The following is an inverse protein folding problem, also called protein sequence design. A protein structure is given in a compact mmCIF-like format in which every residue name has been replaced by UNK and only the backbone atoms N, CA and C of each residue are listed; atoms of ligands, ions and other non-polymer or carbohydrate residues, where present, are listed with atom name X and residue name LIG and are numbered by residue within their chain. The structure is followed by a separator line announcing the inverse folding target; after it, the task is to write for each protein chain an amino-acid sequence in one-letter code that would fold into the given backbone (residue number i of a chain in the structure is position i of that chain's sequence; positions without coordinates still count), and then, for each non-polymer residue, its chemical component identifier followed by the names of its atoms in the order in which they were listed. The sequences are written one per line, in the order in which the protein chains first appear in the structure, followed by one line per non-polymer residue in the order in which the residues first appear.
data_IF_691551634586
#
_entry.id   IF_691551634586
#
_cell.length_a   1.000
_cell.length_b   1.000
_cell.length_c   1.000
_cell.angle_alpha   90.00
_cell.angle_beta   90.00
_cell.angle_gamma   90.00
#
_symmetry.space_group_name_H-M   'P 1'
#
loop_
_entity.id
_entity.type
_entity.pdbx_description
1 polymer ?
#
# COMPACT_ATOMS: atom_id res chain seq x y z
N UNK A 1 -1.68 -23.61 -15.70
CA UNK A 1 -1.71 -23.15 -17.11
C UNK A 1 -0.86 -22.20 -17.65
N UNK A 2 -0.61 -21.20 -16.73
CA UNK A 2 0.14 -20.41 -16.83
C UNK A 2 0.34 -19.52 -16.11
N UNK A 3 1.44 -18.37 -16.17
CA UNK A 3 2.05 -17.38 -14.98
C UNK A 3 1.85 -16.02 -15.94
N UNK A 4 1.13 -14.84 -15.34
CA UNK A 4 1.04 -13.52 -15.92
C UNK A 4 2.02 -12.34 -15.23
N UNK A 5 2.63 -11.76 -15.85
CA UNK A 5 3.34 -11.08 -15.40
C UNK A 5 2.98 -9.34 -15.48
N UNK A 6 2.37 -8.52 -14.81
CA UNK A 6 1.95 -7.36 -15.50
C UNK A 6 2.75 -6.20 -15.35
N UNK A 7 3.92 -6.58 -15.19
CA UNK A 7 4.93 -5.32 -15.03
C UNK A 7 5.91 -4.63 -13.89
N UNK A 8 6.87 -4.00 -13.78
CA UNK A 8 7.21 -3.59 -12.72
C UNK A 8 7.98 -4.57 -11.90
N UNK A 9 8.80 -5.38 -12.56
CA UNK A 9 9.59 -6.59 -11.94
C UNK A 9 11.07 -6.02 -10.91
N UNK A 10 11.44 -5.32 -11.86
CA UNK A 10 12.44 -4.61 -11.09
C UNK A 10 11.98 -3.23 -10.56
N UNK A 11 12.63 -2.55 -9.28
CA UNK A 11 12.85 -1.06 -9.26
C UNK A 11 13.62 -0.46 -9.94
N UNK A 12 13.16 0.43 -10.97
CA UNK A 12 14.00 1.57 -11.22
C UNK A 12 15.42 1.23 -11.47
N UNK A 13 16.61 1.72 -10.77
CA UNK A 13 17.27 1.74 -10.95
C UNK A 13 18.64 0.45 -9.91
N UNK A 14 17.64 -0.39 -9.40
CA UNK A 14 18.26 -1.59 -8.55
C UNK A 14 17.92 -2.73 -8.86
N UNK A 15 18.42 -2.41 -10.39
CA UNK A 15 18.54 -4.01 -11.25
C UNK A 15 19.52 -4.81 -11.02
N UNK A 16 19.55 -5.01 -9.45
CA UNK A 16 21.22 -5.70 -9.13
C UNK A 16 20.94 -7.08 -10.23
N UNK A 17 22.26 -7.74 -10.85
CA UNK A 17 22.30 -8.82 -11.50
C UNK A 17 21.99 -10.14 -10.72
N UNK A 18 22.10 -9.87 -9.14
CA UNK A 18 21.22 -10.93 -8.36
C UNK A 18 20.04 -10.83 -8.65
N UNK A 19 19.02 -9.98 -8.18
CA UNK A 19 17.89 -10.14 -8.70
C UNK A 19 17.34 -10.46 -10.04
N UNK A 20 17.98 -9.98 -11.29
CA UNK A 20 18.27 -10.52 -12.54
C UNK A 20 17.93 -12.22 -12.35
N UNK A 21 19.47 -12.67 -12.19
CA UNK A 21 19.80 -14.48 -11.73
C UNK A 21 18.57 -14.78 -11.18
N UNK A 22 18.34 -14.20 -9.70
CA UNK A 22 16.63 -15.09 -8.97
C UNK A 22 15.84 -15.17 -10.29
N UNK A 23 15.37 -14.09 -10.47
CA UNK A 23 14.33 -14.13 -11.40
C UNK A 23 14.20 -14.89 -12.82
N UNK A 24 15.06 -15.13 -13.27
CA UNK A 24 15.75 -16.00 -14.33
C UNK A 24 15.71 -17.32 -13.90
N UNK A 25 16.20 -18.08 -12.97
CA UNK A 25 15.84 -19.05 -12.46
C UNK A 25 14.58 -19.31 -11.77
N UNK A 26 13.72 -18.57 -11.48
CA UNK A 26 12.38 -19.07 -11.12
C UNK A 26 11.85 -18.94 -12.44
N UNK A 27 12.23 -18.18 -13.29
CA UNK A 27 11.14 -18.70 -15.09
C UNK A 27 11.86 -20.26 -15.46
N UNK A 28 13.22 -20.51 -14.90
CA UNK A 28 13.60 -22.05 -15.58
C UNK A 28 12.80 -23.02 -14.72
N UNK A 29 12.53 -22.98 -13.63
CA UNK A 29 11.61 -23.81 -12.72
C UNK A 29 10.52 -23.64 -13.05
N UNK A 30 9.64 -22.78 -13.99
CA UNK A 30 8.74 -22.45 -14.33
C UNK A 30 8.62 -23.21 -15.63
N UNK A 31 9.17 -23.13 -16.50
CA UNK A 31 9.84 -23.98 -17.88
C UNK A 31 9.93 -25.29 -17.99
N UNK A 32 10.78 -25.85 -16.59
CA UNK A 32 10.83 -27.13 -16.36
C UNK A 32 9.70 -28.03 -16.11
N UNK A 33 8.55 -27.23 -15.37
CA UNK A 33 7.17 -27.66 -15.09
C UNK A 33 6.27 -27.34 -16.10
N UNK A 34 6.56 -26.92 -17.34
CA UNK A 34 5.80 -26.66 -18.64
C UNK A 34 4.44 -25.71 -18.48
N UNK A 35 5.14 -24.28 -17.42
CA UNK A 35 4.54 -23.45 -17.52
C UNK A 35 4.87 -22.49 -17.70
N UNK A 36 4.15 -22.39 -19.43
CA UNK A 36 4.59 -20.67 -19.95
C UNK A 36 4.44 -19.55 -19.00
N UNK A 37 5.20 -18.68 -18.99
CA UNK A 37 5.12 -17.21 -18.53
C UNK A 37 5.07 -16.02 -19.74
N UNK A 38 4.07 -15.30 -19.19
CA UNK A 38 3.78 -13.87 -20.36
C UNK A 38 3.84 -12.70 -19.10
N UNK A 39 5.21 -11.91 -19.74
CA UNK A 39 5.37 -10.45 -19.40
C UNK A 39 5.13 -9.46 -20.25
N UNK A 40 4.81 -8.26 -19.29
CA UNK A 40 4.46 -6.87 -19.95
C UNK A 40 5.68 -6.08 -19.05
N UNK A 41 6.38 -5.34 -19.35
CA UNK A 41 6.73 -4.16 -19.03
C UNK A 41 5.88 -3.59 -18.22
N UNK A 42 6.59 -2.75 -17.18
CA UNK A 42 5.98 -1.35 -16.08
C UNK A 42 7.05 0.13 -16.32
N UNK A 43 6.75 0.70 -15.59
CA UNK A 43 7.13 1.83 -15.32
C UNK A 43 8.49 1.87 -14.85
N UNK A 44 8.63 1.01 -14.01
CA UNK A 44 9.90 0.63 -13.19
C UNK A 44 10.90 0.03 -14.21
N UNK A 45 10.59 -0.91 -15.08
CA UNK A 45 11.35 -1.74 -15.87
C UNK A 45 11.49 -1.74 -17.57
N UNK A 46 11.06 -0.59 -18.06
CA UNK A 46 10.59 -0.24 -19.08
C UNK A 46 11.00 -1.05 -20.44
N UNK A 47 11.04 -0.97 -21.81
CA UNK A 47 11.38 -2.13 -22.73
C UNK A 47 12.82 -1.58 -23.11
N UNK A 48 13.31 -0.65 -23.64
CA UNK A 48 14.35 0.58 -23.58
C UNK A 48 15.66 0.26 -22.15
N UNK A 49 14.87 -0.33 -21.13
CA UNK A 49 16.52 -0.22 -19.88
C UNK A 49 16.50 -1.87 -19.77
N UNK A 50 15.76 -2.57 -20.29
CA UNK A 50 16.05 -4.31 -20.13
C UNK A 50 17.08 -4.52 -20.60
N UNK A 51 18.00 -5.38 -19.61
CA UNK A 51 19.48 -5.56 -20.50
C UNK A 51 19.34 -7.23 -21.02
N UNK A 52 19.72 -6.86 -22.26
CA UNK A 52 19.58 -8.47 -23.39
C UNK A 52 20.48 -9.16 -23.02
N UNK A 53 21.41 -8.91 -22.02
CA UNK A 53 22.44 -9.58 -21.76
C UNK A 53 22.50 -11.24 -21.15
N UNK A 54 21.15 -11.60 -20.78
CA UNK A 54 20.18 -12.51 -20.09
C UNK A 54 19.38 -12.86 -20.97
N UNK A 55 19.46 -14.55 -21.55
CA UNK A 55 18.75 -15.60 -22.38
C UNK A 55 17.37 -15.96 -21.33
N UNK A 56 16.36 -16.07 -21.26
CA UNK A 56 15.34 -16.60 -20.85
C UNK A 56 14.80 -17.08 -21.59
N UNK A 57 14.23 -18.19 -20.77
CA UNK A 57 13.34 -19.58 -21.04
C UNK A 57 12.44 -19.74 -22.44
N UNK A 58 12.71 -20.31 -23.45
CA UNK A 58 11.92 -20.19 -24.25
C UNK A 58 10.43 -20.72 -24.12
N UNK A 59 9.90 -20.73 -22.84
CA UNK A 59 8.70 -21.10 -22.71
C UNK A 59 8.20 -19.88 -22.13
N UNK A 60 9.12 -18.14 -22.20
CA UNK A 60 8.87 -16.85 -21.11
C UNK A 60 8.55 -16.05 -22.55
N UNK A 61 7.46 -16.04 -22.66
CA UNK A 61 7.09 -14.46 -23.50
C UNK A 61 7.25 -13.16 -23.25
N UNK A 62 7.94 -11.97 -23.95
CA UNK A 62 7.82 -11.28 -23.45
C UNK A 62 7.30 -9.95 -24.32
N UNK A 63 6.54 -9.49 -24.25
CA UNK A 63 5.49 -8.71 -25.29
C UNK A 63 5.85 -7.15 -25.77
N UNK A 64 6.18 -6.85 -27.03
CA UNK A 64 6.71 -5.56 -27.94
C UNK A 64 5.60 -4.84 -26.82
N UNK A 65 6.52 -3.20 -27.34
CA UNK A 65 6.08 -2.27 -26.63
C UNK A 65 5.63 -1.57 -27.88
N UNK A 66 5.52 -1.61 -29.35
CA UNK A 66 5.26 -1.29 -30.21
C UNK A 66 3.77 -1.55 -30.76
N UNK A 67 3.23 -2.76 -30.37
CA UNK A 67 1.59 -3.01 -30.65
C UNK A 67 1.54 -3.76 -29.72
N UNK A 68 0.05 -4.44 -29.68
CA UNK A 68 -0.49 -5.62 -28.92
C UNK A 68 -0.07 -6.71 -29.45
N UNK A 69 0.36 -7.53 -28.87
CA UNK A 69 0.55 -8.71 -29.43
C UNK A 69 -0.11 -9.82 -28.61
N UNK A 70 -0.26 -11.30 -29.46
CA UNK A 70 -1.13 -12.13 -28.91
C UNK A 70 -0.41 -13.87 -28.94
N UNK A 71 -0.38 -14.44 -27.86
CA UNK A 71 0.27 -15.44 -27.96
C UNK A 71 -0.76 -16.53 -27.40
N UNK A 72 -0.72 -17.91 -27.59
CA UNK A 72 -1.83 -18.80 -27.28
C UNK A 72 -1.03 -19.64 -26.23
N UNK A 73 -1.86 -20.05 -24.84
CA UNK A 73 -1.64 -20.76 -24.09
C UNK A 73 -2.49 -22.47 -24.50
N UNK A 74 -1.57 -23.39 -25.09
CA UNK A 74 -1.91 -24.30 -25.13
C UNK A 74 -1.82 -25.80 -24.54
N UNK A 75 -2.34 -26.49 -23.98
CA UNK A 75 -2.36 -28.17 -23.34
C UNK A 75 -2.80 -29.13 -23.96
N UNK A 76 -1.75 -30.01 -24.71
CA UNK A 76 -2.62 -31.34 -24.88
C UNK A 76 -2.94 -30.71 -26.30
N UNK A 77 -2.35 -30.02 -27.22
CA UNK A 77 -2.39 -29.52 -28.72
C UNK A 77 -3.60 -28.69 -28.23
N UNK A 78 -4.31 -28.69 -27.51
CA UNK A 78 -5.69 -27.98 -27.46
C UNK A 78 -5.52 -26.58 -27.04
N UNK A 79 -5.65 -24.97 -27.53
CA UNK A 79 -5.81 -24.26 -27.08
C UNK A 79 -6.42 -23.47 -26.12
N UNK A 80 -6.35 -23.04 -25.12
CA UNK A 80 -6.85 -22.79 -23.86
C UNK A 80 -7.38 -21.18 -23.55
N UNK A 81 -6.48 -20.66 -24.05
CA UNK A 81 -6.57 -18.95 -23.61
C UNK A 81 -5.83 -18.39 -24.92
N UNK A 82 -5.64 -17.01 -25.04
CA UNK A 82 -4.75 -16.74 -26.02
C UNK A 82 -4.70 -14.86 -24.97
N UNK A 83 -3.08 -14.90 -24.60
CA UNK A 83 -3.12 -13.71 -24.03
C UNK A 83 -2.46 -12.20 -24.86
N UNK A 84 -2.88 -11.43 -24.47
CA UNK A 84 -2.62 -10.47 -25.20
C UNK A 84 -1.71 -9.32 -24.19
N UNK A 85 -0.78 -8.51 -25.12
CA UNK A 85 0.21 -7.44 -24.41
C UNK A 85 0.49 -6.76 -24.69
N UNK A 86 1.10 -5.65 -23.80
CA UNK A 86 1.87 -4.26 -24.71
C UNK A 86 2.73 -4.12 -23.92
N UNK A 87 4.05 -3.97 -23.15
CA UNK A 87 4.68 -3.71 -22.87
C UNK A 87 5.25 -1.71 -23.18
N UNK A 88 5.53 -1.49 -21.44
CA UNK A 88 5.96 0.21 -22.15
C UNK A 88 7.36 -0.03 -22.69
N UNK A 89 7.14 1.30 -23.47
CA UNK A 89 8.20 1.56 -24.26
C UNK A 89 9.76 2.18 -23.07
N UNK A 90 8.88 3.05 -22.43
CA UNK A 90 9.85 3.83 -21.46
C UNK A 90 8.88 4.27 -20.16
N UNK A 91 9.74 4.84 -19.26
CA UNK A 91 9.39 4.70 -18.35
C UNK A 91 7.86 5.42 -17.92
N UNK A 92 7.55 6.89 -18.84
CA UNK A 92 6.19 7.62 -18.60
C UNK A 92 5.63 7.69 -20.34
N UNK A 93 4.54 6.45 -19.88
CA UNK A 93 3.58 6.00 -21.10
C UNK A 93 2.42 7.43 -20.90
N UNK A 94 1.52 8.38 -21.49
CA UNK A 94 0.98 8.81 -21.41
C UNK A 94 -0.59 8.50 -22.31
N UNK A 95 -0.09 7.39 -23.23
CA UNK A 95 -1.28 6.96 -23.89
C UNK A 95 -2.37 5.94 -23.74
N UNK A 96 -3.38 6.24 -23.36
CA UNK A 96 -4.09 4.84 -23.17
C UNK A 96 -4.22 3.42 -24.28
N UNK A 97 -2.84 2.75 -23.51
CA UNK A 97 -2.49 1.63 -24.65
C UNK A 97 -4.34 0.82 -24.42
N UNK A 98 -4.80 0.77 -23.26
CA UNK A 98 -6.25 -0.15 -23.36
C UNK A 98 -6.72 0.02 -24.65
N UNK A 99 -7.01 0.70 -25.80
CA UNK A 99 -8.00 1.32 -26.90
C UNK A 99 -7.24 0.01 -27.75
N UNK A 100 -6.11 -0.15 -27.54
CA UNK A 100 -4.78 -1.06 -28.81
C UNK A 100 -5.35 -2.47 -28.71
N UNK A 101 -5.83 -3.04 -27.27
CA UNK A 101 -6.20 -3.74 -27.46
C UNK A 101 -7.75 -4.46 -28.46
N UNK A 102 -7.82 -5.05 -28.88
CA UNK A 102 -8.78 -5.70 -29.91
C UNK A 102 -8.56 -7.24 -30.01
N UNK A 103 -9.79 -7.49 -29.42
CA UNK A 103 -10.28 -9.26 -29.57
C UNK A 103 -10.80 -9.51 -31.06
N UNK A 104 -9.84 -10.44 -31.25
CA UNK A 104 -9.66 -11.36 -32.69
C UNK A 104 -10.62 -12.54 -32.78
N UNK A 105 -11.77 -13.14 -33.55
CA UNK A 105 -12.04 -14.00 -33.63
C UNK A 105 -11.28 -15.64 -33.27
N UNK A 106 -10.64 -15.63 -32.74
CA UNK A 106 -9.71 -17.01 -32.02
C UNK A 106 -10.94 -17.55 -30.78
N UNK A 107 -10.55 -19.06 -30.93
CA UNK A 107 -11.33 -19.82 -29.93
C UNK A 107 -10.14 -20.01 -28.49
N UNK A 108 -11.08 -20.14 -27.62
CA UNK A 108 -10.65 -19.95 -26.26
C UNK A 108 -10.72 -18.62 -25.18
N UNK A 109 -10.65 -18.29 -23.99
CA UNK A 109 -10.20 -17.42 -23.51
C UNK A 109 -9.75 -16.50 -24.07
N UNK A 110 -9.99 -15.09 -23.58
CA UNK A 110 -9.34 -13.76 -24.16
C UNK A 110 -8.79 -12.91 -23.34
N UNK A 111 -7.65 -12.87 -22.82
CA UNK A 111 -6.63 -12.43 -21.61
C UNK A 111 -5.50 -11.32 -21.51
N UNK A 112 -6.10 -9.96 -21.11
CA UNK A 112 -5.44 -9.14 -21.54
C UNK A 112 -4.49 -8.69 -20.20
N UNK A 113 -3.13 -8.82 -21.12
CA UNK A 113 -2.23 -7.89 -19.54
C UNK A 113 -1.73 -6.69 -19.53
N UNK A 114 -1.64 -6.08 -19.00
CA UNK A 114 -1.63 -4.35 -19.61
C UNK A 114 -1.57 -3.89 -18.19
N UNK A 115 -0.13 -3.06 -17.97
CA UNK A 115 0.39 -2.03 -16.90
C UNK A 115 -0.05 -0.93 -16.73
N UNK A 116 -1.17 -0.17 -16.12
CA UNK A 116 -1.59 1.12 -16.57
C UNK A 116 -2.59 1.74 -14.72
N UNK A 117 -2.84 2.79 -15.41
CA UNK A 117 -3.71 3.48 -14.05
C UNK A 117 -5.31 3.29 -14.31
N UNK A 118 -6.13 2.25 -13.82
CA UNK A 118 -7.36 2.88 -14.50
C UNK A 118 -7.87 3.34 -13.47
N UNK A 119 -8.76 3.81 -14.02
CA UNK A 119 -9.75 5.28 -12.92
C UNK A 119 -8.56 6.42 -12.52
N UNK A 120 -7.92 6.83 -12.63
CA UNK A 120 -6.94 7.83 -11.99
C UNK A 120 -7.28 7.18 -10.56
N UNK A 121 -6.62 5.87 -10.01
CA UNK A 121 -6.40 5.61 -8.71
C UNK A 121 -5.40 6.65 -7.91
N UNK A 122 -5.88 7.36 -6.40
CA UNK A 122 -5.31 7.96 -6.23
C UNK A 122 -3.62 7.58 -5.15
N UNK A 123 -2.42 8.68 -5.20
CA UNK A 123 -1.81 7.97 -5.18
C UNK A 123 -0.57 7.49 -5.89
N UNK A 124 -1.13 7.33 -7.06
CA UNK A 124 -0.25 6.62 -8.12
C UNK A 124 0.37 7.71 -9.19
N UNK A 125 0.99 7.63 -10.33
CA UNK A 125 1.40 8.46 -11.56
C UNK A 125 0.37 8.05 -12.62
N UNK A 126 0.11 8.56 -12.51
CA UNK A 126 -1.57 8.62 -14.06
C UNK A 126 -0.70 8.03 -15.46
N UNK A 127 0.03 6.52 -15.19
CA UNK A 127 0.69 6.45 -16.38
C UNK A 127 0.08 5.30 -17.38
N UNK A 128 0.00 5.20 -18.66
CA UNK A 128 -1.18 4.98 -19.36
C UNK A 128 -2.49 4.57 -18.92
N UNK A 129 -3.22 5.83 -19.00
CA UNK A 129 -4.46 6.29 -18.01
C UNK A 129 -5.59 5.76 -19.08
N UNK A 130 -6.22 4.89 -18.46
CA UNK A 130 -7.60 4.59 -19.03
C UNK A 130 -8.11 4.28 -17.89
N UNK A 131 -9.83 4.36 -18.57
CA UNK A 131 -11.14 3.98 -18.36
C UNK A 131 -11.82 2.86 -17.85
N UNK A 132 -12.53 2.46 -17.02
CA UNK A 132 -12.72 0.97 -17.00
C UNK A 132 -13.65 0.32 -17.99
N UNK A 133 -14.76 1.24 -18.68
CA UNK A 133 -15.32 1.28 -19.96
C UNK A 133 -14.02 0.73 -20.93
N UNK A 134 -13.13 1.83 -21.33
CA UNK A 134 -12.04 1.08 -22.35
C UNK A 134 -11.47 -0.62 -22.24
N UNK A 135 -11.61 -0.96 -20.72
CA UNK A 135 -11.51 -1.95 -20.81
C UNK A 135 -12.32 -3.09 -20.84
N UNK A 136 -13.65 -2.60 -20.82
CA UNK A 136 -15.00 -3.67 -21.19
C UNK A 136 -15.18 -3.58 -22.84
N UNK A 137 -15.13 -2.25 -23.10
CA UNK A 137 -15.29 -2.41 -24.16
C UNK A 137 -14.56 -3.27 -25.10
N UNK A 138 -13.32 -3.89 -24.76
CA UNK A 138 -12.72 -4.66 -25.84
C UNK A 138 -12.82 -6.26 -25.38
N UNK A 139 -14.19 -6.42 -24.61
CA UNK A 139 -14.55 -7.70 -24.84
C UNK A 139 -14.07 -8.94 -24.30
N UNK A 140 -13.11 -8.57 -23.77
CA UNK A 140 -11.86 -9.58 -23.05
C UNK A 140 -12.79 -10.27 -22.03
N UNK A 141 -11.95 -11.81 -21.78
CA UNK A 141 -12.89 -12.55 -20.51
C UNK A 141 -12.02 -11.92 -19.05
N UNK A 142 -10.49 -11.77 -19.45
CA UNK A 142 -9.83 -11.31 -17.92
C UNK A 142 -9.46 -10.64 -18.32
N UNK A 143 -8.75 -9.53 -17.56
CA UNK A 143 -7.60 -8.66 -17.38
C UNK A 143 -6.92 -8.73 -16.17
N UNK A 144 -6.06 -8.91 -16.29
CA UNK A 144 -4.47 -9.02 -15.39
C UNK A 144 -3.72 -7.73 -15.54
N UNK A 145 -3.64 -6.51 -14.42
CA UNK A 145 -3.14 -5.19 -14.26
C UNK A 145 -2.07 -5.14 -13.04
N UNK A 146 -1.43 -4.81 -13.63
CA UNK A 146 0.04 -4.16 -12.94
C UNK A 146 -0.17 -2.69 -12.72
N UNK A 147 0.37 -2.22 -11.74
CA UNK A 147 1.07 -0.24 -11.37
C UNK A 147 0.47 -0.20 -10.19
N UNK A 148 -0.57 -0.70 -9.43
CA UNK A 148 -1.20 -0.89 -8.66
C UNK A 148 -0.87 -1.90 -7.46
N UNK A 149 -0.04 -1.41 -6.08
CA UNK A 149 0.60 -2.55 -5.94
C UNK A 149 -0.61 -3.12 -4.46
N UNK A 150 -1.79 -2.94 -4.73
CA UNK A 150 -2.78 -3.33 -3.48
C UNK A 150 -3.75 -4.09 -4.38
N UNK A 151 -4.09 -5.42 -4.27
CA UNK A 151 -5.01 -6.19 -4.85
C UNK A 151 -6.36 -5.52 -4.71
N UNK A 152 -6.85 -5.45 -5.52
CA UNK A 152 -8.31 -4.78 -6.09
C UNK A 152 -8.70 -5.65 -7.50
N UNK A 153 -10.25 -5.99 -7.14
CA UNK A 153 -10.97 -6.67 -8.00
C UNK A 153 -11.69 -5.06 -8.68
N UNK A 154 -11.49 -4.73 -9.64
CA UNK A 154 -12.17 -3.58 -10.34
C UNK A 154 -13.57 -4.12 -11.03
N UNK A 155 -13.85 -5.41 -11.06
CA UNK A 155 -15.28 -5.92 -11.72
C UNK A 155 -14.80 -7.37 -11.65
N UNK A 156 -15.98 -8.01 -11.06
CA UNK A 156 -15.86 -9.58 -11.20
C UNK A 156 -15.99 -10.29 -12.45
N UNK A 157 -16.93 -9.98 -13.15
CA UNK A 157 -17.71 -10.64 -14.27
C UNK A 157 -17.51 -9.82 -15.38
N UNK A 158 -17.88 -10.41 -16.73
CA UNK A 158 -17.94 -9.93 -18.12
C UNK A 158 -17.30 -8.40 -18.61
N UNK A 159 -16.02 -8.16 -18.51
CA UNK A 159 -14.99 -8.85 -18.26
C UNK A 159 -14.49 -9.10 -16.71
N UNK A 160 -13.94 -9.58 -15.88
CA UNK A 160 -13.20 -9.81 -14.39
C UNK A 160 -11.84 -9.01 -14.99
N UNK A 161 -11.57 -8.33 -13.86
CA UNK A 161 -10.42 -6.65 -13.93
C UNK A 161 -9.72 -6.75 -12.60
N UNK A 162 -8.54 -7.06 -12.87
CA UNK A 162 -7.86 -7.16 -11.49
C UNK A 162 -6.46 -6.66 -11.60
N UNK A 163 -6.21 -6.04 -10.19
CA UNK A 163 -5.05 -6.00 -10.27
C UNK A 163 -4.71 -6.81 -9.24
N UNK A 164 -3.66 -7.76 -9.19
CA UNK A 164 -2.97 -8.84 -7.84
C UNK A 164 -2.17 -8.15 -7.30
N UNK A 165 -1.53 -6.70 -7.22
CA UNK A 165 -1.01 -5.86 -6.68
C UNK A 165 0.57 -6.74 -6.36
N UNK A 166 1.27 -6.09 -5.60
CA UNK A 166 2.56 -7.06 -5.23
C UNK A 166 3.24 -7.95 -4.50
N UNK A 167 3.63 -8.72 -4.60
CA UNK A 167 4.41 -10.02 -4.03
C UNK A 167 4.70 -9.57 -2.78
N UNK A 168 5.35 -8.58 -2.43
CA UNK A 168 5.98 -8.44 -1.17
C UNK A 168 5.95 -6.77 -0.88
N UNK A 169 6.27 -6.48 0.38
CA UNK A 169 5.75 -5.05 0.52
C UNK A 169 7.23 -4.76 0.69
N UNK A 170 7.63 -3.75 0.61
CA UNK A 170 9.17 -2.48 0.49
C UNK A 170 8.94 -1.78 1.79
N UNK A 171 7.57 -1.26 2.10
CA UNK A 171 7.68 0.15 3.09
C UNK A 171 6.43 0.43 3.53
N UNK A 172 6.34 1.25 5.01
CA UNK A 172 5.02 1.62 5.26
C UNK A 172 3.91 2.21 4.54
N UNK A 173 4.16 2.30 3.10
CA UNK A 173 2.88 3.45 2.25
C UNK A 173 2.31 1.90 1.73
N UNK A 174 2.76 0.58 1.57
CA UNK A 174 2.96 -0.46 1.32
C UNK A 174 1.90 -1.57 1.76
N UNK A 175 1.39 -1.08 3.36
CA UNK A 175 0.51 -2.24 4.24
C UNK A 175 -0.83 -2.64 3.89
N UNK A 176 -0.62 -3.83 4.64
CA UNK A 176 -2.08 -4.94 3.98
C UNK A 176 -1.36 -5.91 3.10
N UNK A 177 -1.91 -7.22 3.45
CA UNK A 177 -1.05 -8.58 2.98
C UNK A 177 -1.00 -8.42 1.11
N UNK A 178 0.32 -9.07 0.67
CA UNK A 178 0.86 -8.63 -0.29
C UNK A 178 0.66 -10.17 -0.96
N UNK A 179 0.85 -10.47 -2.29
CA UNK A 179 -0.02 -11.60 -2.83
C UNK A 179 0.07 -11.95 -4.16
N UNK A 180 -0.19 -12.67 -5.05
CA UNK A 180 -0.53 -12.45 -6.42
C UNK A 180 -2.08 -13.73 -6.16
N UNK A 181 -2.41 -13.50 -7.39
CA UNK A 181 -3.85 -13.60 -8.18
C UNK A 181 -3.30 -15.92 -8.41
N UNK A 182 -4.70 -16.46 -8.14
CA UNK A 182 -5.03 -18.05 -8.80
C UNK A 182 -6.25 -17.36 -9.02
N UNK A 183 -6.09 -17.59 -10.46
CA UNK A 183 -7.22 -17.23 -11.87
C UNK A 183 -7.95 -18.44 -12.40
N UNK A 184 -8.98 -19.21 -12.08
CA UNK A 184 -9.81 -19.78 -13.09
C UNK A 184 -10.88 -19.25 -13.75
N UNK A 185 -10.55 -19.45 -14.83
CA UNK A 185 -11.53 -18.87 -16.04
C UNK A 185 -12.59 -20.33 -16.47
N UNK A 186 -13.66 -20.33 -16.41
CA UNK A 186 -14.40 -21.15 -16.42
C UNK A 186 -16.01 -20.51 -17.88
N UNK A 187 -16.37 -21.38 -18.94
CA UNK A 187 -16.93 -20.95 -19.71
C UNK A 187 -18.25 -20.65 -19.38
N UNK A 188 -18.80 -21.15 -18.22
CA UNK A 188 -20.56 -21.10 -18.17
C UNK A 188 -20.25 -21.02 -16.64
N UNK A 189 -19.16 -19.91 -16.11
CA UNK A 189 -19.54 -19.51 -14.21
C UNK A 189 -18.48 -18.15 -14.36
N UNK A 190 -18.50 -17.43 -13.59
CA UNK A 190 -17.70 -16.20 -13.10
C UNK A 190 -16.38 -16.84 -13.39
N UNK A 191 -15.60 -15.83 -13.42
CA UNK A 191 -14.03 -16.36 -13.10
C UNK A 191 -13.94 -16.35 -11.50
N UNK A 192 -13.21 -17.44 -10.73
CA UNK A 192 -13.29 -17.62 -9.38
C UNK A 192 -11.38 -17.19 -9.35
N UNK A 193 -11.37 -16.21 -8.39
CA UNK A 193 -10.37 -15.58 -8.30
C UNK A 193 -9.46 -15.54 -6.44
N UNK A 194 -8.72 -16.32 -6.36
CA UNK A 194 -8.03 -16.44 -4.77
C UNK A 194 -6.82 -15.71 -4.94
N UNK A 195 -6.95 -15.13 -4.03
CA UNK A 195 -5.37 -14.37 -3.55
C UNK A 195 -4.75 -15.43 -2.49
N UNK A 196 -3.63 -15.70 -3.05
CA UNK A 196 -2.64 -16.06 -2.25
C UNK A 196 -1.64 -15.36 -1.82
N UNK A 197 -0.96 -15.09 -0.58
CA UNK A 197 -0.49 -14.59 -0.17
C UNK A 197 1.01 -15.07 0.16
N UNK A 198 2.13 -14.25 -0.38
CA UNK A 198 3.24 -14.57 -0.58
C UNK A 198 4.48 -13.76 -0.10
N UNK A 199 4.24 -12.90 0.61
CA UNK A 199 5.20 -11.81 1.69
C UNK A 199 5.62 -12.97 2.40
N UNK A 200 6.79 -12.55 2.46
CA UNK A 200 8.12 -12.90 3.72
C UNK A 200 7.75 -12.04 5.17
N UNK A 201 7.93 -10.79 4.53
CA UNK A 201 7.88 -9.91 5.61
C UNK A 201 6.74 -9.04 5.25
N UNK A 202 5.61 -8.63 6.38
CA UNK A 202 5.06 -8.09 6.70
C UNK A 202 4.70 -6.70 7.31
N UNK A 203 4.22 -5.98 7.10
CA UNK A 203 4.41 -4.27 7.32
C UNK A 203 3.09 -3.64 7.32
N UNK A 204 2.98 -3.27 8.97
CA UNK A 204 2.13 -2.51 9.84
C UNK A 204 2.43 -1.38 10.35
N UNK A 205 1.34 -0.70 9.95
CA UNK A 205 1.37 0.75 10.93
C UNK A 205 -0.12 0.98 11.51
N UNK A 206 -0.10 1.18 13.13
CA UNK A 206 -1.29 1.59 14.06
C UNK A 206 -0.72 1.87 14.99
N UNK A 207 -2.21 2.27 15.66
CA UNK A 207 -1.94 3.12 16.78
C UNK A 207 -1.96 2.51 18.21
N UNK A 208 -1.34 2.84 18.62
CA UNK A 208 -1.10 1.79 20.44
C UNK A 208 -1.65 3.18 21.48
N UNK A 209 -2.80 2.78 22.32
CA UNK A 209 -3.89 3.42 23.01
C UNK A 209 -2.59 3.54 24.22
N UNK A 210 -2.03 4.72 25.17
CA UNK A 210 -1.43 4.81 26.11
C UNK A 210 -2.12 5.45 27.17
N UNK A 211 -3.34 5.59 26.87
CA UNK A 211 -4.13 6.41 27.88
C UNK A 211 -4.04 6.11 29.43
N UNK A 212 -3.57 6.61 30.28
CA UNK A 212 -4.08 6.21 31.84
C UNK A 212 -2.56 5.38 32.22
N UNK A 213 -1.77 5.49 31.40
CA UNK A 213 -0.76 5.20 31.44
C UNK A 213 0.18 5.73 32.57
N UNK A 214 0.85 5.34 34.01
CA UNK A 214 1.50 6.06 35.07
C UNK A 214 2.88 5.86 34.64
N UNK A 215 2.99 4.54 33.79
CA UNK A 215 4.97 4.23 34.18
C UNK A 215 5.70 4.06 32.61
N UNK A 216 6.94 3.76 31.95
CA UNK A 216 6.97 3.82 31.47
C UNK A 216 6.57 1.61 30.99
N UNK A 217 6.41 1.03 31.74
CA UNK A 217 6.19 0.25 31.80
C UNK A 217 5.01 -0.59 31.17
N UNK A 218 3.97 0.01 31.56
CA UNK A 218 2.56 0.29 31.32
C UNK A 218 2.51 0.23 29.24
N UNK A 219 3.57 0.88 29.26
CA UNK A 219 3.87 1.35 27.48
C UNK A 219 4.00 0.50 27.09
N UNK A 220 5.30 -0.36 27.61
CA UNK A 220 5.52 -1.59 26.97
C UNK A 220 4.86 -2.25 27.19
N UNK A 221 3.81 -2.71 28.11
CA UNK A 221 3.18 -3.59 27.89
C UNK A 221 1.60 -3.58 27.06
N UNK A 222 1.67 -1.93 26.61
CA UNK A 222 0.14 -2.05 25.67
C UNK A 222 1.17 -2.30 24.47
N UNK A 223 2.62 -1.56 24.20
CA UNK A 223 3.20 -2.01 22.77
C UNK A 223 3.17 -3.31 22.53
N UNK A 224 3.93 -4.09 23.39
CA UNK A 224 3.54 -6.15 23.76
C UNK A 224 2.33 -6.61 23.41
N UNK A 225 1.65 -6.32 23.68
CA UNK A 225 0.15 -6.40 23.93
C UNK A 225 -0.12 -6.44 22.16
N UNK A 226 -0.11 -4.93 21.83
CA UNK A 226 -0.53 -5.13 19.99
C UNK A 226 0.22 -5.74 19.15
N UNK A 227 1.76 -5.77 19.47
CA UNK A 227 2.59 -6.34 18.45
C UNK A 227 2.00 -7.60 18.64
N UNK A 228 1.31 -8.55 19.52
CA UNK A 228 1.44 -9.81 19.28
C UNK A 228 -0.30 -10.22 18.80
N UNK A 229 -0.91 -9.61 19.20
CA UNK A 229 -2.33 -9.42 18.42
C UNK A 229 -2.08 -9.53 16.99
N UNK A 230 -0.99 -8.51 16.52
CA UNK A 230 -0.74 -8.54 14.55
C UNK A 230 -0.10 -9.83 14.66
N UNK A 231 1.01 -10.31 15.80
CA UNK A 231 1.40 -11.69 15.01
C UNK A 231 0.57 -13.06 15.03
N UNK A 232 -0.56 -12.91 15.91
CA UNK A 232 -1.39 -14.26 16.00
C UNK A 232 -2.16 -13.87 14.59
N UNK A 233 -2.15 -13.10 13.97
CA UNK A 233 -3.11 -12.52 12.66
C UNK A 233 -2.11 -13.20 11.42
N UNK A 234 -0.46 -13.19 11.92
CA UNK A 234 0.29 -12.73 10.53
C UNK A 234 0.22 -13.98 10.16
N UNK A 235 -0.13 -15.42 10.69
CA UNK A 235 0.45 -16.64 10.77
C UNK A 235 1.36 -17.36 9.43
N UNK A 236 1.59 -16.25 8.54
CA UNK A 236 2.39 -17.26 7.53
C UNK A 236 3.91 -15.71 6.85
N UNK A 237 3.88 -15.28 7.54
CA UNK A 237 5.03 -14.24 7.33
C UNK A 237 6.47 -14.74 8.33
N UNK A 238 7.63 -14.47 7.62
CA UNK A 238 8.79 -14.98 8.73
C UNK A 238 9.35 -13.97 9.49
N UNK A 239 8.82 -12.52 8.81
CA UNK A 239 9.17 -11.56 9.84
C UNK A 239 7.88 -10.26 9.73
N UNK A 240 8.03 -9.38 10.66
CA UNK A 240 6.98 -8.69 11.20
C UNK A 240 7.76 -7.06 11.16
N UNK A 241 7.18 -6.36 10.66
CA UNK A 241 8.26 -4.32 10.36
C UNK A 241 6.88 -3.79 11.31
N UNK A 242 6.87 -3.56 12.10
CA UNK A 242 5.66 -2.40 12.84
C UNK A 242 6.21 -1.10 12.88
N UNK A 243 5.42 -0.09 12.50
CA UNK A 243 5.46 1.14 13.19
C UNK A 243 3.92 1.51 14.15
N UNK A 244 4.43 1.95 15.40
CA UNK A 244 3.48 2.05 15.90
C UNK A 244 3.41 3.21 16.58
N UNK A 245 2.16 4.25 16.43
CA UNK A 245 1.99 5.38 16.53
C UNK A 245 1.36 5.13 18.36
N UNK A 246 2.49 6.04 19.31
CA UNK A 246 1.57 5.97 20.88
C UNK A 246 0.66 7.24 20.86
N UNK A 247 -0.28 6.75 21.01
CA UNK A 247 -1.57 8.09 21.28
C UNK A 247 -2.96 7.98 22.48
N UNK A 248 -3.15 8.77 23.17
CA UNK A 248 -3.90 9.37 24.16
C UNK A 248 -3.31 9.86 25.51
N UNK A 249 -3.81 10.48 26.16
CA UNK A 249 -3.36 11.09 27.76
C UNK A 249 -3.20 10.05 28.53
N UNK A 250 -1.44 10.73 28.96
CA UNK A 250 -0.54 9.90 30.40
C UNK A 250 0.12 10.47 30.70
N UNK A 251 0.34 10.02 32.19
CA UNK A 251 1.20 11.24 33.07
C UNK A 251 2.66 11.25 32.52
N UNK A 252 2.86 10.15 32.14
CA UNK A 252 4.61 9.67 31.61
C UNK A 252 4.55 10.50 30.01
N UNK A 253 3.61 11.08 29.35
CA UNK A 253 3.77 12.08 28.39
C UNK A 253 5.53 12.80 28.31
N UNK A 254 5.36 13.29 29.42
CA UNK A 254 6.76 14.45 29.13
C UNK A 254 7.96 13.53 28.88
N UNK A 255 8.13 12.35 29.76
CA UNK A 255 8.64 11.19 29.34
C UNK A 255 9.17 10.48 27.89
N UNK A 256 7.73 10.39 27.26
CA UNK A 256 8.10 9.50 26.17
C UNK A 256 8.38 11.00 25.28
N UNK A 257 8.37 11.94 25.44
CA UNK A 257 8.66 13.31 24.43
C UNK A 257 10.28 13.84 24.88
N UNK A 258 10.62 13.65 25.46
CA UNK A 258 12.07 13.54 25.93
C UNK A 258 13.00 13.52 24.56
N UNK A 259 13.93 14.55 24.76
CA UNK A 259 14.95 13.95 23.41
C UNK A 259 15.59 12.75 23.71
N UNK A 260 15.54 11.74 22.67
CA UNK A 260 16.09 10.28 22.93
C UNK A 260 15.50 9.68 23.59
N UNK A 261 14.26 9.63 23.91
CA UNK A 261 13.10 8.69 24.68
C UNK A 261 12.86 7.93 23.42
N UNK A 262 12.19 8.07 22.57
CA UNK A 262 11.81 7.58 21.64
C UNK A 262 12.52 6.37 21.16
N UNK A 263 13.76 6.97 20.73
CA UNK A 263 15.10 6.13 20.63
C UNK A 263 15.28 4.82 21.84
N UNK A 264 15.67 5.71 22.49
CA UNK A 264 15.60 4.40 23.93
C UNK A 264 14.52 3.11 24.02
N UNK A 265 13.28 3.47 23.53
CA UNK A 265 12.05 3.14 23.83
C UNK A 265 11.96 1.99 22.43
N UNK A 266 12.49 2.37 21.42
CA UNK A 266 12.73 1.37 20.19
C UNK A 266 13.66 0.58 20.40
N UNK A 267 14.60 0.70 21.13
CA UNK A 267 16.04 -0.39 21.91
C UNK A 267 15.29 -1.23 22.82
N UNK A 268 14.67 -0.81 23.68
CA UNK A 268 14.04 -1.81 24.49
C UNK A 268 13.12 -2.64 24.30
N UNK A 269 11.77 -1.95 23.24
CA UNK A 269 10.35 -2.98 22.59
C UNK A 269 11.41 -3.82 21.74
N UNK A 270 12.28 -3.41 20.81
CA UNK A 270 13.37 -4.52 20.05
C UNK A 270 13.67 -6.03 21.11
N UNK A 271 14.97 -5.62 21.97
CA UNK A 271 14.64 -6.35 22.52
C UNK A 271 13.67 -7.19 23.38
N UNK A 272 12.90 -7.10 23.46
CA UNK A 272 11.69 -7.48 24.32
C UNK A 272 11.44 -8.93 22.96
N UNK A 273 11.40 -8.56 21.71
CA UNK A 273 11.28 -9.71 20.68
C UNK A 273 12.07 -10.07 20.11
N UNK A 274 13.33 -9.93 20.41
CA UNK A 274 14.49 -10.54 20.32
C UNK A 274 14.26 -11.97 20.65
N UNK A 275 14.49 -13.05 19.57
CA UNK A 275 14.57 -14.62 19.28
C UNK A 275 12.65 -14.97 19.05
N UNK A 276 11.96 -14.16 18.54
CA UNK A 276 10.84 -14.42 18.16
C UNK A 276 10.32 -15.19 16.74
N UNK A 277 9.08 -16.12 16.69
CA UNK A 277 9.27 -16.07 15.18
C UNK A 277 7.82 -16.07 15.07
N UNK A 278 7.45 -15.07 13.86
CA UNK A 278 7.90 -14.63 12.95
C UNK A 278 9.27 -13.74 13.76
N UNK A 279 10.08 -13.00 13.29
CA UNK A 279 11.41 -12.05 13.85
C UNK A 279 10.43 -10.64 13.98
N UNK A 280 10.47 -9.71 15.01
CA UNK A 280 9.96 -8.68 14.40
C UNK A 280 10.78 -7.32 15.13
N UNK A 281 10.43 -6.38 14.18
CA UNK A 281 10.98 -5.09 14.63
C UNK A 281 9.85 -4.04 14.49
N UNK A 282 10.45 -3.13 15.39
CA UNK A 282 9.46 -2.28 15.94
C UNK A 282 10.19 -0.88 15.55
N UNK A 283 9.52 0.14 14.71
CA UNK A 283 9.60 1.45 14.90
C UNK A 283 8.39 2.51 15.58
N UNK A 284 9.02 3.32 16.54
CA UNK A 284 7.67 4.01 17.16
C UNK A 284 8.03 5.67 17.13
N UNK A 285 6.76 6.40 17.18
CA UNK A 285 6.77 7.43 17.25
C UNK A 285 5.36 7.82 18.15
N UNK A 286 5.37 9.30 18.54
CA UNK A 286 4.53 9.74 19.99
C UNK A 286 3.70 11.11 19.30
N UNK A 287 2.70 10.67 19.76
CA UNK A 287 1.19 11.81 19.51
C UNK A 287 0.16 11.90 20.38
N UNK A 288 1.30 11.54 21.69
CA UNK A 288 0.75 11.38 23.03
C UNK A 288 0.18 12.97 23.69
N UNK A 289 -0.47 12.73 24.76
CA UNK A 289 -0.48 14.36 25.88
C UNK A 289 -0.96 14.05 27.16
N UNK A 290 -0.07 15.02 27.64
CA UNK A 290 -0.47 15.31 28.95
C UNK A 290 -1.52 15.01 29.80
N UNK A 291 -2.04 14.45 31.28
CA UNK A 291 -3.08 14.16 31.81
C UNK A 291 -3.24 15.68 32.06
N UNK A 292 -4.32 15.99 32.20
CA UNK A 292 -4.94 17.72 32.28
C UNK A 292 -6.27 17.12 33.05
N UNK A 293 -6.44 18.10 33.75
CA UNK A 293 -8.16 18.34 34.56
C UNK A 293 -8.34 19.47 33.90
N UNK A 294 -9.02 19.04 32.94
CA UNK A 294 -9.62 20.14 31.67
C UNK A 294 -11.11 21.22 32.50
N UNK A 295 -11.45 20.17 33.05
CA UNK A 295 -12.42 20.82 33.83
C UNK A 295 -11.76 22.28 35.13
N UNK A 296 -11.06 21.52 35.70
CA UNK A 296 -10.86 22.60 36.75
C UNK A 296 -9.49 23.74 35.77
N UNK A 297 -9.14 23.58 35.03
CA UNK A 297 -8.49 24.65 34.08
C UNK A 297 -9.49 25.19 33.50
N UNK A 298 -11.05 24.96 33.40
CA UNK A 298 -11.70 25.60 32.31
C UNK A 298 -12.12 26.55 33.69
N UNK A 299 -12.10 26.43 34.99
CA UNK A 299 -12.76 27.41 36.14
C UNK A 299 -11.81 28.02 36.57
N UNK A 300 -11.01 28.51 35.68
CA UNK A 300 -9.25 29.13 36.08
C UNK A 300 -10.10 31.08 35.40
N UNK A 301 -9.24 31.72 35.91
CA UNK A 301 -9.29 32.94 35.46
C UNK A 301 -7.80 33.73 34.73
N UNK A 302 -7.13 32.67 33.81
CA UNK A 302 -6.16 33.17 32.84
C UNK A 302 -6.62 32.74 31.44
N UNK A 303 -5.29 32.69 31.33
CA UNK A 303 -5.11 32.58 29.00
C UNK A 303 -5.32 31.00 28.80
N UNK A 304 -5.46 30.45 29.89
CA UNK A 304 -6.02 28.78 29.38
C UNK A 304 -7.34 28.85 29.85
N UNK A 305 -7.49 29.16 30.39
CA UNK A 305 -9.20 29.13 30.86
C UNK A 305 -9.66 29.77 29.88
N UNK A 306 -9.58 31.17 29.30
CA UNK A 306 -9.61 31.51 27.94
C UNK A 306 -9.66 30.36 27.25
N UNK A 307 -8.87 30.24 26.51
CA UNK A 307 -8.62 28.98 25.45
C UNK A 307 -9.42 28.32 25.59
N UNK A 308 -9.70 27.15 26.73
CA UNK A 308 -10.52 26.47 26.52
C UNK A 308 -11.64 26.12 26.35
N UNK A 309 -12.41 27.68 26.97
CA UNK A 309 -13.68 28.11 26.89
C UNK A 309 -14.04 28.44 25.09
N UNK A 310 -12.95 28.95 24.70
CA UNK A 310 -12.95 29.24 22.91
C UNK A 310 -13.14 28.42 22.46
N UNK A 311 -12.32 27.30 22.82
CA UNK A 311 -12.01 25.89 21.78
C UNK A 311 -13.62 24.53 21.82
N UNK A 312 -14.15 25.39 22.59
CA UNK A 312 -15.58 24.66 23.35
C UNK A 312 -16.95 24.98 22.61
N UNK A 313 -17.00 23.90 21.76
CA UNK A 313 -18.30 24.19 20.97
C UNK A 313 -18.47 25.57 20.55
N UNK A 314 -17.82 26.24 20.06
CA UNK A 314 -17.94 27.67 19.90
C UNK A 314 -18.05 27.24 17.84
N UNK A 315 -19.42 27.27 17.11
CA UNK A 315 -19.66 26.92 15.84
C UNK A 315 -19.03 28.56 14.90
N UNK A 316 -18.99 29.87 15.77
CA UNK A 316 -18.15 30.41 15.16
C UNK A 316 -16.86 30.13 14.52
N UNK A 317 -15.90 30.06 15.74
CA UNK A 317 -15.31 29.47 15.49
C UNK A 317 -14.56 28.16 14.72
N UNK A 318 -15.27 27.58 14.76
CA UNK A 318 -15.58 26.36 13.86
C UNK A 318 -15.15 26.74 12.10
N UNK A 319 -16.47 27.90 12.50
CA UNK A 319 -16.54 28.44 10.42
C UNK A 319 -15.32 29.33 10.66
N UNK A 320 -14.79 29.78 11.16
CA UNK A 320 -13.85 31.30 10.91
C UNK A 320 -12.36 30.08 10.57
N UNK A 321 -11.99 28.92 11.16
CA UNK A 321 -11.18 27.91 10.67
C UNK A 321 -11.00 27.17 9.70
N UNK A 322 -12.77 26.74 9.42
CA UNK A 322 -12.76 26.30 8.14
C UNK A 322 -12.36 27.24 7.06
N UNK A 323 -13.09 28.47 7.12
CA UNK A 323 -12.41 29.79 6.08
C UNK A 323 -10.82 29.87 5.97
N UNK A 324 -10.44 30.30 7.07
CA UNK A 324 -8.90 30.36 7.22
C UNK A 324 -7.92 29.00 6.69
N UNK A 325 -8.74 27.83 6.37
CA UNK A 325 -7.96 26.67 6.12
C UNK A 325 -8.22 26.11 4.82
N UNK A 326 -9.81 27.09 3.83
CA UNK A 326 -9.92 26.62 2.61
C UNK A 326 -8.65 26.57 1.90
N UNK A 327 -7.85 27.57 2.03
CA UNK A 327 -6.84 27.61 0.55
C UNK A 327 -5.67 26.35 1.02
N UNK A 328 -5.69 25.62 2.05
CA UNK A 328 -4.51 24.92 1.98
C UNK A 328 -5.39 23.17 1.71
N UNK A 329 -6.59 23.42 2.23
CA UNK A 329 -7.62 22.17 1.15
C UNK A 329 -7.88 22.08 0.09
N UNK A 330 -8.11 23.42 -0.70
CA UNK A 330 -7.97 23.68 -1.98
C UNK A 330 -7.00 23.28 -2.84
N UNK A 331 -5.85 23.30 -2.09
CA UNK A 331 -4.33 23.53 -2.74
C UNK A 331 -4.06 21.85 -2.94
N UNK A 332 -3.02 21.46 -4.26
CA UNK A 332 -2.87 20.24 -4.66
C UNK A 332 -2.38 19.33 -3.56
N UNK A 333 -1.44 19.58 -3.03
CA UNK A 333 -1.33 18.93 -1.45
C UNK A 333 -2.43 18.92 -1.00
N UNK A 334 -3.07 19.62 -0.24
CA UNK A 334 -4.34 19.72 0.70
C UNK A 334 -5.47 18.20 -0.06
N UNK A 335 -5.09 18.64 -1.73
CA UNK A 335 -6.65 17.66 -1.74
C UNK A 335 -6.43 16.33 -2.02
N UNK A 336 -4.43 16.01 -2.23
CA UNK A 336 -4.28 14.93 -2.01
C UNK A 336 -3.95 14.24 -0.75
N UNK A 337 -3.53 14.33 0.00
CA UNK A 337 -3.76 14.52 1.35
C UNK A 337 -4.45 14.35 2.69
N UNK A 338 -5.15 16.17 2.54
CA UNK A 338 -5.90 15.88 3.58
C UNK A 338 -7.35 15.30 2.93
N UNK A 339 -8.13 14.78 3.73
CA UNK A 339 -9.68 13.88 2.82
C UNK A 339 -10.45 14.98 3.61
N UNK A 340 -11.49 15.49 3.62
CA UNK A 340 -12.73 16.49 4.03
C UNK A 340 -12.79 15.87 5.41
N UNK A 341 -12.25 16.05 6.30
CA UNK A 341 -11.95 15.79 7.97
C UNK A 341 -11.75 16.59 8.56
N UNK A 342 -13.44 16.83 9.64
CA UNK A 342 -13.68 17.34 11.38
C UNK A 342 -12.31 18.46 11.17
N UNK A 343 -12.67 19.37 11.37
CA UNK A 343 -11.88 20.34 11.74
C UNK A 343 -11.92 20.31 13.23
N UNK A 344 -13.20 19.33 13.90
CA UNK A 344 -13.30 20.06 15.29
C UNK A 344 -12.00 18.94 15.71
N UNK A 345 -12.02 17.82 15.37
CA UNK A 345 -10.86 17.11 15.87
C UNK A 345 -9.44 18.14 15.65
N UNK A 346 -9.40 18.42 14.32
CA UNK A 346 -7.75 19.52 14.00
C UNK A 346 -7.98 20.49 14.92
N UNK A 347 -9.02 21.07 15.75
CA UNK A 347 -9.30 22.25 16.21
C UNK A 347 -8.82 21.90 18.25
N UNK A 348 -9.51 20.37 18.28
CA UNK A 348 -9.25 19.54 19.52
C UNK A 348 -7.54 19.60 19.76
N UNK A 349 -7.24 18.65 18.67
CA UNK A 349 -5.49 18.65 18.34
C UNK A 349 -4.77 19.68 18.27
N UNK A 350 -5.23 20.64 18.13
CA UNK A 350 -4.42 22.25 18.40
C UNK A 350 -4.61 22.62 19.55
N UNK A 351 -6.02 22.56 20.54
CA UNK A 351 -6.12 22.61 21.73
C UNK A 351 -5.05 22.24 22.62
N UNK A 352 -4.72 21.05 22.58
CA UNK A 352 -3.97 20.02 23.24
C UNK A 352 -2.73 20.02 22.98
N UNK A 353 -2.52 20.46 21.85
CA UNK A 353 -1.20 20.64 21.81
C UNK A 353 -0.63 22.57 21.88
N UNK A 354 -1.03 23.13 22.74
CA UNK A 354 -1.13 24.78 22.94
C UNK A 354 -1.44 24.18 24.51
N UNK A 355 -2.41 23.69 25.21
CA UNK A 355 -2.11 22.88 26.45
C UNK A 355 -0.78 22.24 26.87
N UNK A 356 -0.26 21.48 26.47
CA UNK A 356 1.31 21.07 26.36
C UNK A 356 2.39 22.23 26.76
N UNK A 357 2.21 23.35 25.75
CA UNK A 357 3.38 24.26 25.58
C UNK A 357 2.92 25.31 26.50
N UNK A 358 1.59 25.22 27.05
CA UNK A 358 1.44 26.54 27.83
C UNK A 358 1.54 26.27 29.58
N UNK A 359 1.43 25.48 29.78
CA UNK A 359 0.85 24.30 31.33
C UNK A 359 2.52 23.85 31.97
N UNK A 360 2.96 23.34 30.78
CA UNK A 360 4.71 22.99 31.13
C UNK A 360 5.22 24.04 31.72
N UNK A 361 5.02 25.22 31.80
CA UNK A 361 5.74 26.67 32.05
C UNK A 361 5.33 26.82 33.49
N UNK A 362 4.55 26.20 33.91
CA UNK A 362 4.04 26.33 35.29
C UNK A 362 4.73 25.07 36.46
N UNK A 363 5.21 24.24 36.32
CA UNK A 363 5.93 23.18 37.22
C UNK A 363 7.37 23.49 36.42
N UNK A 364 8.14 24.40 37.40
CA UNK A 364 9.63 24.68 36.71
C UNK A 364 10.34 22.65 37.15
#
# INVERSE_FOLDING_TARGET
DAVLIAGDIFDGNDRSLQAQLKFRRGLLELSEKNIPTFIVHGNHDPSNSWSRKLDWPESTTIFASNKVESFPVTRNGKTLAWIYGISYPQKEVKENLALKFKKDQKKGFTVGILHANVGQQPGHDNYAPCSLEDLISSDFDYWALGHIHKFKILRENNPCIVYSGNTQSRHFKEIGPKGCCLVTLNSNAPADIRFVVTEVVSYISTHVDVSGASSINEVLLAIQSKVEEFVKESLTCEGLVARLILTGRTTVHNELNNSGATKALVEEVNTLFEGYSPWILVDLSTQTAGTYDIDSLKDGKDFVADLLNLCNENDQLQSEIQEAMKPVFESWAGRKYLEDKDIQAITLKARDMALDQLVKRENP
#
